data_IF_851819600061
#
_entry.id   IF_851819600061
#
_cell.length_a   1.000
_cell.length_b   1.000
_cell.length_c   1.000
_cell.angle_alpha   90.00
_cell.angle_beta   90.00
_cell.angle_gamma   90.00
#
_symmetry.space_group_name_H-M   'P 1'
#
loop_
_entity.id
_entity.type
_entity.pdbx_description
1 polymer ?
#
# COMPACT_ATOMS: atom_id res chain seq x y z
N UNK A 1 4.85 -4.53 -1.67
CA UNK A 1 6.62 -4.57 -0.89
C UNK A 1 7.77 -5.86 -1.39
N UNK A 2 7.52 -6.54 -1.35
CA UNK A 2 8.59 -7.77 -1.92
C UNK A 2 9.13 -7.27 -3.48
N UNK A 3 8.21 -6.68 -4.46
CA UNK A 3 8.66 -5.83 -5.57
C UNK A 3 10.28 -5.19 -5.76
N UNK A 4 9.58 -4.46 -4.04
CA UNK A 4 10.42 -3.16 -4.15
C UNK A 4 12.03 -3.48 -3.57
N UNK A 5 11.42 -4.32 -2.65
CA UNK A 5 12.80 -4.82 -1.57
C UNK A 5 13.85 -5.27 -2.21
N UNK A 6 13.35 -6.05 -3.33
CA UNK A 6 13.90 -7.15 -4.48
C UNK A 6 15.00 -6.42 -5.09
N UNK A 7 14.53 -5.17 -5.37
CA UNK A 7 15.55 -4.51 -6.16
C UNK A 7 16.39 -3.28 -5.46
N UNK A 8 15.34 -2.69 -4.22
CA UNK A 8 16.18 -1.72 -3.34
C UNK A 8 17.44 -2.34 -2.99
N UNK A 9 17.14 -3.06 -1.87
CA UNK A 9 18.21 -4.21 -0.88
C UNK A 9 19.39 -3.72 -1.71
N UNK A 10 19.63 -5.13 -2.63
CA UNK A 10 20.69 -5.01 -3.26
C UNK A 10 21.11 -3.62 -4.00
N UNK A 11 20.36 -2.99 -4.47
CA UNK A 11 21.23 -1.58 -5.08
C UNK A 11 21.87 -0.77 -4.19
N UNK A 12 21.21 -0.28 -2.39
CA UNK A 12 21.74 -0.20 -1.94
C UNK A 12 23.26 -0.45 -1.01
N UNK A 13 23.12 -1.90 -0.84
CA UNK A 13 24.04 -2.44 -0.69
C UNK A 13 25.23 -2.31 -1.88
N UNK A 14 25.10 -2.58 -2.91
CA UNK A 14 26.18 -2.16 -4.17
C UNK A 14 26.54 -0.50 -3.99
N UNK A 15 25.98 0.28 -3.41
CA UNK A 15 26.06 2.01 -3.38
C UNK A 15 26.99 1.42 -2.04
N UNK A 16 26.56 1.18 -1.20
CA UNK A 16 27.58 1.16 0.03
C UNK A 16 28.71 0.20 -0.05
N UNK A 17 28.61 -0.62 -0.83
CA UNK A 17 30.57 -1.51 -1.32
C UNK A 17 31.13 -0.13 -1.81
N UNK A 18 30.31 0.21 -3.22
CA UNK A 18 31.14 1.57 -3.99
C UNK A 18 31.50 2.30 -2.86
N UNK A 19 30.96 3.33 -2.14
CA UNK A 19 31.45 4.35 -0.86
C UNK A 19 32.88 3.68 -0.03
N UNK A 20 32.07 2.51 0.21
CA UNK A 20 33.24 1.52 0.97
C UNK A 20 34.59 1.88 0.49
N UNK A 21 34.73 1.62 -0.87
CA UNK A 21 36.10 1.88 -2.01
C UNK A 21 36.41 2.54 -2.39
N UNK A 22 36.19 4.02 -1.98
CA UNK A 22 36.30 4.99 -2.40
C UNK A 22 37.51 5.75 -2.07
N UNK A 23 38.17 5.20 -0.90
CA UNK A 23 39.38 6.06 -0.47
C UNK A 23 40.65 5.19 -1.92
N UNK A 24 40.04 4.02 -2.70
CA UNK A 24 40.83 3.58 -3.88
C UNK A 24 41.09 4.72 -5.44
N UNK A 25 40.49 5.72 -5.11
CA UNK A 25 39.66 7.01 -6.16
C UNK A 25 40.06 8.74 -5.64
N UNK A 26 39.57 8.64 -4.48
CA UNK A 26 39.93 9.61 -3.65
C UNK A 26 40.82 9.83 -2.78
N UNK A 27 41.63 10.56 -2.16
CA UNK A 27 42.69 10.43 -1.45
C UNK A 27 42.18 11.01 -0.04
N UNK A 28 42.05 10.29 0.75
CA UNK A 28 40.84 9.75 1.81
C UNK A 28 41.68 8.44 2.56
N UNK A 29 41.23 8.60 4.13
CA UNK A 29 41.76 7.55 5.06
C UNK A 29 40.43 6.99 4.29
N UNK A 30 40.84 5.40 4.80
CA UNK A 30 39.61 4.15 4.76
C UNK A 30 38.66 4.14 5.58
N UNK A 31 39.03 4.85 7.00
CA UNK A 31 37.71 4.96 8.11
C UNK A 31 36.59 5.67 7.26
N UNK A 32 36.89 7.19 6.49
CA UNK A 32 36.07 8.06 5.76
C UNK A 32 35.31 7.46 4.60
N UNK A 33 35.87 6.78 4.07
CA UNK A 33 34.88 5.92 2.89
C UNK A 33 34.25 5.22 3.65
N UNK A 34 34.17 4.12 4.48
CA UNK A 34 34.09 3.54 5.88
C UNK A 34 32.77 4.19 6.38
N UNK A 35 33.42 5.53 7.08
CA UNK A 35 32.00 6.16 7.39
C UNK A 35 30.87 6.41 6.69
N UNK A 36 31.22 7.02 5.11
CA UNK A 36 30.44 7.45 4.19
C UNK A 36 29.21 6.28 4.18
N UNK A 37 30.18 4.47 3.81
CA UNK A 37 29.48 3.48 3.70
C UNK A 37 28.19 3.51 5.15
N UNK A 38 28.50 3.40 5.86
CA UNK A 38 27.57 3.63 6.72
C UNK A 38 26.45 4.58 6.89
N UNK A 39 26.47 6.05 6.94
CA UNK A 39 25.72 6.72 6.47
C UNK A 39 24.69 6.60 5.35
N UNK A 40 24.99 6.09 4.17
CA UNK A 40 24.32 5.91 2.96
C UNK A 40 23.49 4.21 3.50
N UNK A 41 23.63 3.71 4.06
CA UNK A 41 22.97 2.43 4.57
C UNK A 41 21.86 2.83 5.09
N UNK A 42 22.37 4.11 6.77
CA UNK A 42 21.85 4.60 7.57
C UNK A 42 20.39 5.49 7.00
N UNK A 43 20.48 6.26 6.14
CA UNK A 43 19.56 7.24 5.43
C UNK A 43 18.91 6.51 4.37
N UNK A 44 19.64 5.64 4.00
CA UNK A 44 18.21 4.18 3.36
C UNK A 44 17.42 3.80 3.82
N UNK A 45 16.88 3.37 5.22
CA UNK A 45 16.17 3.13 6.34
C UNK A 45 14.66 3.06 5.79
N UNK A 46 14.31 2.63 5.00
CA UNK A 46 12.54 2.67 4.59
C UNK A 46 11.82 2.54 5.73
N UNK A 47 12.00 3.17 6.90
CA UNK A 47 10.98 3.23 7.70
C UNK A 47 9.75 3.93 7.68
N UNK A 48 9.51 4.99 6.95
CA UNK A 48 8.29 5.38 6.68
C UNK A 48 7.35 4.60 5.18
N UNK A 49 7.55 4.05 4.77
CA UNK A 49 7.23 3.03 3.87
C UNK A 49 6.65 1.66 4.46
N UNK A 50 7.38 1.58 5.56
CA UNK A 50 6.50 0.43 6.16
C UNK A 50 5.58 0.89 6.94
N UNK A 51 5.22 2.07 7.06
CA UNK A 51 4.06 3.05 7.74
C UNK A 51 3.25 3.51 6.81
N UNK A 52 3.15 3.69 5.60
CA UNK A 52 2.48 4.40 4.70
C UNK A 52 1.03 3.43 4.26
N UNK A 53 1.57 1.92 3.79
CA UNK A 53 0.22 1.64 4.05
C UNK A 53 -0.79 0.97 5.00
N UNK A 54 -0.43 0.44 6.23
CA UNK A 54 -1.55 0.48 7.26
C UNK A 54 -2.12 1.81 7.61
N UNK A 55 -1.57 2.78 7.73
CA UNK A 55 -1.72 4.08 8.04
C UNK A 55 -3.30 4.53 6.84
N UNK A 56 -2.84 4.94 5.73
CA UNK A 56 -3.59 5.01 4.57
C UNK A 56 -4.96 4.19 4.85
N UNK A 57 -4.53 2.57 4.68
CA UNK A 57 -5.96 1.68 5.22
C UNK A 57 -7.12 2.12 6.28
N UNK A 58 -6.06 2.10 7.83
CA UNK A 58 -6.85 2.28 8.56
C UNK A 58 -7.46 3.59 8.56
N UNK A 59 -6.77 4.47 8.16
CA UNK A 59 -7.79 5.99 7.78
C UNK A 59 -8.93 5.54 6.75
N UNK A 60 -8.53 4.88 5.69
CA UNK A 60 -9.74 4.58 4.73
C UNK A 60 -11.25 4.05 5.47
N UNK A 61 -10.35 2.97 6.10
CA UNK A 61 -11.39 1.98 6.73
C UNK A 61 -12.18 3.34 7.65
N UNK A 62 -11.80 4.14 8.72
CA UNK A 62 -12.51 4.28 9.54
C UNK A 62 -13.52 5.74 8.83
N UNK A 63 -13.05 6.42 7.83
CA UNK A 63 -13.77 7.28 6.80
C UNK A 63 -14.90 6.45 6.60
N UNK A 64 -14.81 5.50 5.79
CA UNK A 64 -15.65 4.38 5.13
C UNK A 64 -16.85 4.16 6.36
N UNK A 65 -16.75 3.80 7.45
CA UNK A 65 -17.07 2.89 8.99
C UNK A 65 -18.37 4.30 9.07
N UNK A 66 -17.52 5.90 9.61
CA UNK A 66 -18.19 6.79 9.64
C UNK A 66 -19.35 7.52 8.46
N UNK A 67 -19.59 7.11 7.67
CA UNK A 67 -20.77 6.67 6.57
C UNK A 67 -21.41 5.88 6.25
N UNK A 68 -21.10 4.76 7.23
CA UNK A 68 -22.17 3.25 7.74
C UNK A 68 -21.85 2.39 6.41
N UNK A 69 -20.55 2.61 6.06
CA UNK A 69 -19.79 1.46 5.50
C UNK A 69 -19.27 0.30 5.84
N UNK A 70 -19.03 -1.04 6.32
CA UNK A 70 -18.32 -1.66 7.01
C UNK A 70 -17.10 -2.67 5.91
N UNK A 71 -16.38 -2.52 6.29
CA UNK A 71 -14.94 -3.05 5.39
C UNK A 71 -14.20 -4.10 6.09
N UNK A 72 -14.18 -5.05 5.44
CA UNK A 72 -13.94 -6.31 6.42
C UNK A 72 -12.27 -6.18 6.23
N UNK A 73 -11.54 -5.59 6.48
CA UNK A 73 -10.02 -5.57 6.46
C UNK A 73 -9.20 -4.45 5.52
N UNK A 74 -7.92 -4.69 5.26
CA UNK A 74 -7.29 -3.99 4.07
C UNK A 74 -7.63 -4.69 2.76
N UNK A 75 -7.81 -5.47 2.50
CA UNK A 75 -7.32 -6.70 1.17
C UNK A 75 -8.56 -5.93 0.19
N UNK A 76 -10.09 -5.77 1.16
CA UNK A 76 -11.71 -5.82 0.37
C UNK A 76 -11.00 -4.38 -0.11
N UNK A 77 -10.63 -3.36 0.87
CA UNK A 77 -10.49 -1.63 0.16
C UNK A 77 -9.68 -1.91 -0.71
N UNK A 78 -8.26 -2.23 -1.21
CA UNK A 78 -7.37 -2.10 -1.84
C UNK A 78 -8.30 -2.52 -3.44
N UNK A 79 -8.92 -3.54 -3.22
CA UNK A 79 -9.67 -4.56 -4.57
C UNK A 79 -10.69 -3.24 -4.95
N UNK A 80 -11.46 -2.50 -3.87
CA UNK A 80 -12.62 -1.84 -4.11
C UNK A 80 -11.54 -0.31 -4.93
N UNK A 81 -10.58 -0.47 -4.66
CA UNK A 81 -9.93 0.83 -5.66
C UNK A 81 -9.56 0.22 -6.87
N UNK A 82 -9.96 -0.69 -7.32
CA UNK A 82 -9.47 -1.12 -8.70
C UNK A 82 -11.12 -1.86 -9.44
N UNK A 83 -11.78 -1.39 -9.18
CA UNK A 83 -13.16 -2.37 -9.56
C UNK A 83 -13.54 -1.36 -10.71
N UNK A 84 -13.94 -1.85 -11.86
CA UNK A 84 -13.97 -1.39 -12.77
C UNK A 84 -15.92 -1.37 -12.93
N UNK A 85 -16.18 -1.99 -12.21
CA UNK A 85 -17.66 -2.52 -13.00
C UNK A 85 -18.54 -2.99 -11.65
N UNK A 86 -19.60 -2.35 -11.63
CA UNK A 86 -20.64 -3.39 -10.18
C UNK A 86 -21.67 -3.89 -10.61
N UNK A 87 -21.95 -5.39 -10.61
CA UNK A 87 -22.81 -6.26 -10.73
C UNK A 87 -24.16 -5.94 -9.41
N UNK A 88 -25.01 -5.60 -9.60
CA UNK A 88 -26.24 -5.34 -8.43
C UNK A 88 -27.17 -6.84 -8.63
N UNK A 89 -27.68 -7.49 -7.22
CA UNK A 89 -28.24 -8.34 -7.54
C UNK A 89 -29.73 -7.20 -7.41
N UNK A 90 -30.69 -7.77 -7.76
CA UNK A 90 -32.14 -7.14 -7.83
C UNK A 90 -32.73 -7.13 -6.38
N UNK A 91 -33.11 -8.73 -6.03
CA UNK A 91 -33.77 -8.49 -4.87
C UNK A 91 -33.30 -8.17 -3.73
N UNK A 92 -33.40 -7.64 -2.84
CA UNK A 92 -32.95 -7.24 -1.03
C UNK A 92 -32.18 -6.43 -1.50
N UNK A 93 -31.45 -6.11 -2.85
CA UNK A 93 -30.77 -4.67 -2.96
C UNK A 93 -30.86 -3.85 -3.78
N UNK A 94 -31.85 -3.95 -5.01
CA UNK A 94 -32.26 -2.66 -5.55
C UNK A 94 -33.77 -2.53 -5.08
N UNK A 95 -34.11 -3.83 -5.06
CA UNK A 95 -35.51 -3.52 -4.26
C UNK A 95 -35.51 -4.14 -2.89
N UNK A 96 -36.88 -3.85 -2.26
CA UNK A 96 -36.68 -4.04 -0.58
C UNK A 96 -37.17 -5.94 -0.32
N UNK A 97 -37.46 -6.77 -1.58
CA UNK A 97 -37.50 -8.19 -1.51
C UNK A 97 -38.72 -8.63 -0.75
N UNK A 98 -39.50 -7.43 -0.29
CA UNK A 98 -41.43 -7.90 -0.03
C UNK A 98 -42.27 -7.56 -1.23
N UNK A 99 -42.60 -8.67 -1.83
CA UNK A 99 -44.03 -8.62 -2.66
C UNK A 99 -44.69 -7.85 -2.15
N UNK A 100 -45.06 -6.87 -3.58
CA UNK A 100 -46.40 -5.86 -3.27
C UNK A 100 -47.81 -5.64 -4.48
N UNK A 101 -49.18 -6.02 -4.42
CA UNK A 101 -50.11 -5.68 -4.93
C UNK A 101 -49.86 -4.13 -5.65
N UNK A 102 -49.87 -4.56 -6.94
CA UNK A 102 -49.46 -3.00 -7.65
C UNK A 102 -50.82 -2.77 -8.54
N UNK A 103 -51.28 -4.20 -9.14
CA UNK A 103 -52.71 -3.94 -10.09
C UNK A 103 -53.40 -5.54 -9.59
N UNK A 104 -54.64 -4.87 -10.07
CA UNK A 104 -55.67 -6.66 -10.85
C UNK A 104 -56.06 -6.52 -11.77
N UNK A 105 -56.03 -6.93 -12.83
CA UNK A 105 -56.83 -7.03 -14.26
C UNK A 105 -58.37 -7.56 -14.07
N UNK A 106 -59.09 -7.58 -13.40
CA UNK A 106 -60.37 -8.40 -13.46
C UNK A 106 -60.80 -8.73 -15.00
N UNK A 107 -61.77 -10.13 -15.11
CA UNK A 107 -61.67 -10.15 -16.42
C UNK A 107 -63.39 -10.16 -16.77
#
# INVERSE_FOLDING_TARGET
>A
TKKFERIFVPLIILLAVITSLAFLVLDEAPSDSFYRAMAVLVAASPCALAIATPSAILSGVARAARGGVLIKGGAPLEALGRVDAIAFDKTGTLTEGDPRLVDIAPY
#
